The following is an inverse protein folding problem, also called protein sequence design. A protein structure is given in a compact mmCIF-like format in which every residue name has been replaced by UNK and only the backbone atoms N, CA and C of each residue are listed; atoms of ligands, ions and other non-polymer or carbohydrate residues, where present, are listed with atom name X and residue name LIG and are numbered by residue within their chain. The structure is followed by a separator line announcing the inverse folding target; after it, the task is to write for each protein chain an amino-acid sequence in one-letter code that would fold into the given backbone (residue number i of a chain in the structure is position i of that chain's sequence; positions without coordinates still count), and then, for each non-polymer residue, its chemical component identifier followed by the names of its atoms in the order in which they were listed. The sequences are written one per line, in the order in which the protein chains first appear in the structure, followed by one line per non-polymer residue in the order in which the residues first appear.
data_IF_285227200889
#
_entry.id   IF_285227200889
#
_cell.length_a   1.000
_cell.length_b   1.000
_cell.length_c   1.000
_cell.angle_alpha   90.00
_cell.angle_beta   90.00
_cell.angle_gamma   90.00
#
_symmetry.space_group_name_H-M   'P 1'
#
loop_
_entity.id
_entity.type
_entity.pdbx_description
1 polymer ?
#
# COMPACT_ATOMS: atom_id res chain seq x y z
N UNK A 1 1.43 3.74 -18.91
CA UNK A 1 2.30 2.71 -20.07
C UNK A 1 3.12 2.17 -18.83
N UNK A 2 4.05 2.26 -18.72
CA UNK A 2 4.92 1.73 -17.15
C UNK A 2 4.57 0.88 -16.43
N UNK A 3 3.71 1.24 -15.91
CA UNK A 3 2.87 0.61 -14.64
C UNK A 3 2.23 -0.99 -14.57
N UNK A 4 1.43 -0.38 -16.00
CA UNK A 4 0.59 -1.60 -16.46
C UNK A 4 1.49 -2.39 -17.75
N UNK A 5 1.93 -2.05 -18.28
CA UNK A 5 3.18 -2.85 -18.56
C UNK A 5 3.86 -3.96 -17.82
N UNK A 6 5.12 -3.62 -17.10
CA UNK A 6 5.76 -3.99 -16.31
C UNK A 6 4.39 -4.96 -14.92
N UNK A 7 3.57 -4.27 -15.03
CA UNK A 7 1.99 -5.05 -14.00
C UNK A 7 1.76 -6.33 -14.67
N UNK A 8 2.10 -6.65 -16.21
CA UNK A 8 1.73 -7.73 -17.33
C UNK A 8 0.18 -7.65 -17.19
N UNK A 9 -0.58 -6.25 -17.75
CA UNK A 9 -1.72 -6.25 -17.95
C UNK A 9 -2.14 -5.13 -18.95
N UNK A 10 -0.88 -5.15 -20.43
CA UNK A 10 -1.08 -4.72 -21.07
C UNK A 10 -0.69 -6.38 -22.21
N UNK A 11 -0.57 -7.25 -21.63
CA UNK A 11 -0.15 -8.42 -23.06
C UNK A 11 -1.35 -9.34 -22.99
N UNK A 12 -2.64 -8.96 -22.78
CA UNK A 12 -3.65 -9.67 -23.27
C UNK A 12 -4.20 -8.94 -24.55
N UNK A 13 -4.58 -10.00 -25.44
CA UNK A 13 -4.84 -9.67 -26.96
C UNK A 13 -6.60 -9.65 -26.42
N UNK A 14 -6.72 -8.51 -26.44
CA UNK A 14 -8.57 -7.97 -26.23
C UNK A 14 -9.04 -7.22 -27.32
N UNK A 15 -9.81 -8.59 -27.96
CA UNK A 15 -10.78 -8.28 -29.29
C UNK A 15 -11.59 -7.35 -29.76
N UNK A 16 -11.92 -6.70 -28.68
CA UNK A 16 -12.63 -5.17 -28.06
C UNK A 16 -12.05 -4.06 -27.90
N UNK A 17 -10.39 -4.11 -27.84
CA UNK A 17 -9.59 -2.83 -27.28
C UNK A 17 -9.70 -1.79 -27.23
N UNK A 18 -9.81 -0.64 -26.85
CA UNK A 18 -10.40 0.37 -27.10
C UNK A 18 -8.64 1.43 -27.48
N UNK A 19 -8.79 2.42 -27.83
CA UNK A 19 -7.49 3.22 -27.98
C UNK A 19 -6.94 3.94 -27.30
N UNK A 20 -7.12 3.59 -25.95
CA UNK A 20 -6.91 4.03 -24.71
C UNK A 20 -5.61 2.21 -24.52
N UNK A 21 -6.09 1.57 -24.15
CA UNK A 21 -5.42 0.31 -24.50
C UNK A 21 -4.33 0.04 -25.12
N UNK A 22 -4.60 0.30 -26.57
CA UNK A 22 -3.62 -0.38 -28.06
C UNK A 22 -2.52 1.04 -27.79
N UNK A 23 -2.69 2.41 -27.21
CA UNK A 23 -1.76 3.77 -26.82
C UNK A 23 -1.03 3.10 -26.00
N UNK A 24 -1.24 2.43 -24.95
CA UNK A 24 -0.56 2.24 -23.47
C UNK A 24 0.08 0.98 -24.12
N UNK A 25 0.17 0.37 -25.23
CA UNK A 25 0.73 -1.01 -25.49
C UNK A 25 1.80 -0.24 -26.23
N UNK A 26 1.42 0.44 -27.46
CA UNK A 26 2.35 0.68 -28.05
C UNK A 26 3.61 1.53 -27.38
N UNK A 27 3.03 2.37 -26.40
CA UNK A 27 4.11 3.17 -25.44
C UNK A 27 5.29 2.26 -24.39
N UNK A 28 4.37 1.02 -24.10
CA UNK A 28 5.06 0.52 -23.53
C UNK A 28 6.06 -0.40 -23.56
N UNK A 29 5.88 -0.83 -25.14
CA UNK A 29 6.81 -1.73 -26.09
C UNK A 29 7.66 -0.59 -25.93
N UNK A 30 7.38 0.49 -26.66
CA UNK A 30 8.63 1.56 -26.64
C UNK A 30 9.36 2.07 -25.52
N UNK A 31 8.91 2.12 -24.33
CA UNK A 31 9.57 2.14 -22.72
C UNK A 31 10.45 0.69 -22.64
N UNK A 32 10.05 -0.37 -23.10
CA UNK A 32 10.53 -1.34 -22.70
C UNK A 32 12.06 -1.85 -23.25
N UNK A 33 11.56 -1.45 -25.06
CA UNK A 33 12.91 -1.52 -25.86
C UNK A 33 13.92 -0.16 -25.74
N UNK A 34 13.72 0.88 -25.04
CA UNK A 34 14.53 1.74 -24.69
C UNK A 34 15.01 1.75 -23.53
N UNK A 35 14.70 1.59 -22.58
CA UNK A 35 15.15 1.30 -20.74
C UNK A 35 15.58 -0.41 -20.76
N UNK A 36 15.52 -1.21 -21.43
CA UNK A 36 16.16 -2.50 -21.78
C UNK A 36 15.27 -3.20 -20.43
N UNK A 37 14.05 -3.19 -20.30
CA UNK A 37 13.16 -3.67 -19.03
C UNK A 37 13.05 -5.34 -19.35
N UNK A 38 13.32 -5.46 -17.70
CA UNK A 38 13.28 -7.16 -17.89
C UNK A 38 12.12 -7.71 -18.06
N UNK A 39 11.72 -9.20 -17.48
CA UNK A 39 10.68 -9.64 -17.56
C UNK A 39 9.47 -8.94 -17.33
N UNK A 40 8.32 -8.07 -17.61
CA UNK A 40 7.27 -7.91 -16.43
C UNK A 40 6.58 -9.60 -15.88
N UNK A 41 5.87 -8.36 -14.76
CA UNK A 41 4.93 -9.94 -13.95
C UNK A 41 4.27 -10.45 -14.90
N UNK A 42 3.60 -11.34 -14.61
CA UNK A 42 2.47 -12.06 -15.68
C UNK A 42 0.91 -11.79 -14.91
N UNK A 43 0.03 -11.31 -15.98
CA UNK A 43 -1.14 -11.24 -15.00
C UNK A 43 -1.90 -12.40 -14.19
N UNK A 44 -1.48 -13.85 -14.24
CA UNK A 44 -1.70 -14.40 -12.96
C UNK A 44 -1.22 -14.54 -12.15
N UNK A 45 -0.18 -13.71 -11.76
CA UNK A 45 0.35 -12.94 -10.52
C UNK A 45 -0.97 -11.95 -9.61
N UNK A 46 -1.74 -11.73 -10.44
CA UNK A 46 -2.63 -10.64 -9.85
C UNK A 46 -4.11 -11.31 -9.44
N UNK A 47 -4.42 -10.68 -7.92
CA UNK A 47 -6.00 -11.66 -7.58
C UNK A 47 -6.59 -10.54 -7.59
N UNK A 48 -8.52 -11.24 -8.34
CA UNK A 48 -9.15 -10.07 -8.28
C UNK A 48 -9.97 -10.64 -8.26
N UNK A 49 -10.19 -12.00 -7.42
CA UNK A 49 -11.78 -13.23 -6.58
C UNK A 49 -10.93 -11.87 -5.13
N UNK A 50 -12.54 -12.04 -4.79
CA UNK A 50 -13.05 -10.70 -3.57
C UNK A 50 -12.99 -9.89 -3.70
N UNK A 51 -12.39 -9.04 -4.30
CA UNK A 51 -12.06 -8.08 -4.24
C UNK A 51 -12.91 -6.84 -4.67
N UNK A 52 -13.29 -6.13 -3.96
CA UNK A 52 -14.54 -4.65 -4.71
C UNK A 52 -13.54 -3.98 -5.84
N UNK A 53 -14.02 -3.95 -6.90
CA UNK A 53 -13.81 -3.18 -8.26
C UNK A 53 -12.83 -2.10 -7.76
N UNK A 54 -13.27 -1.09 -6.87
CA UNK A 54 -12.68 0.12 -6.63
C UNK A 54 -10.61 -0.25 -6.12
N UNK A 55 -10.93 -1.43 -5.82
CA UNK A 55 -9.60 -2.16 -5.11
C UNK A 55 -8.43 -3.08 -6.19
N UNK A 56 -9.53 -3.24 -7.76
CA UNK A 56 -9.02 -4.02 -8.95
C UNK A 56 -7.18 -3.34 -8.75
N UNK A 57 -6.55 -4.27 -9.17
CA UNK A 57 -5.03 -3.89 -9.59
C UNK A 57 -4.86 -2.80 -10.70
N UNK A 58 -5.88 -2.83 -11.35
CA UNK A 58 -5.57 -1.98 -12.44
C UNK A 58 -6.14 -0.19 -12.02
N UNK A 59 -7.24 0.03 -11.00
CA UNK A 59 -7.70 1.66 -10.21
C UNK A 59 -6.42 1.47 -9.19
N UNK A 60 -5.65 0.59 -8.62
CA UNK A 60 -4.69 1.37 -7.85
C UNK A 60 -3.07 1.60 -8.56
N UNK A 61 -2.60 0.31 -9.89
CA UNK A 61 -1.63 1.40 -10.76
C UNK A 61 -2.28 2.43 -11.43
N UNK A 62 -3.06 2.97 -11.44
CA UNK A 62 -3.94 3.91 -12.21
C UNK A 62 -3.62 5.04 -11.24
N UNK A 63 -3.73 4.92 -9.43
CA UNK A 63 -3.88 6.18 -8.95
C UNK A 63 -2.34 6.07 -8.60
N UNK A 64 -1.37 5.39 -8.36
CA UNK A 64 0.03 5.41 -8.61
C UNK A 64 0.88 5.76 -9.61
N UNK A 65 0.09 5.80 -11.01
CA UNK A 65 0.94 6.55 -11.80
C UNK A 65 0.68 8.19 -11.95
N UNK A 66 -0.88 8.08 -11.65
CA UNK A 66 -1.45 9.40 -11.54
C UNK A 66 -0.47 10.52 -10.24
N UNK A 67 -0.22 9.68 -9.15
CA UNK A 67 0.73 10.15 -7.95
C UNK A 67 2.40 10.71 -8.61
N UNK A 68 2.78 9.47 -8.82
CA UNK A 68 4.26 9.98 -9.26
C UNK A 68 4.27 10.87 -10.81
N UNK A 69 3.37 10.74 -11.39
CA UNK A 69 2.98 11.80 -12.30
C UNK A 69 2.94 13.16 -11.96
N UNK A 70 2.00 13.54 -10.45
CA UNK A 70 1.88 14.89 -10.03
C UNK A 70 3.40 14.96 -9.37
N UNK A 71 3.88 14.25 -8.19
CA UNK A 71 4.86 13.96 -7.24
C UNK A 71 5.92 13.58 -7.86
N UNK A 72 6.80 14.90 -8.82
CA UNK A 72 7.78 14.13 -9.11
C UNK A 72 9.05 13.91 -8.28
N UNK A 73 8.72 14.45 -6.77
CA UNK A 73 10.12 13.88 -6.00
C UNK A 73 9.36 13.65 -4.29
N UNK A 74 8.22 12.59 -4.45
CA UNK A 74 7.66 11.67 -3.25
C UNK A 74 8.68 11.78 -2.46
N UNK A 75 9.16 10.91 -2.68
CA UNK A 75 10.49 10.46 -0.99
C UNK A 75 10.49 11.98 -0.33
N UNK A 76 11.45 12.55 -0.86
CA UNK A 76 11.89 13.63 -0.10
C UNK A 76 10.86 14.95 0.19
N UNK A 77 9.60 14.85 -0.35
CA UNK A 77 8.55 15.59 -0.16
C UNK A 77 7.91 14.74 1.53
N UNK A 78 7.70 13.22 1.27
CA UNK A 78 7.68 12.38 2.64
C UNK A 78 8.83 12.59 3.31
N UNK A 79 9.95 12.77 3.43
CA UNK A 79 10.87 13.05 4.31
C UNK A 79 10.52 14.21 4.98
N UNK A 80 10.29 15.32 4.04
CA UNK A 80 9.99 16.68 4.73
C UNK A 80 8.73 17.34 5.64
N UNK A 81 7.73 16.26 5.01
CA UNK A 81 6.57 16.17 5.98
C UNK A 81 6.47 16.11 6.89
N UNK A 82 6.09 17.15 7.88
CA UNK A 82 6.37 17.16 9.43
C UNK A 82 4.74 16.80 9.95
N UNK A 83 3.91 16.68 9.21
CA UNK A 83 2.75 15.81 10.00
C UNK A 83 2.20 14.73 8.74
N UNK A 84 1.11 14.17 9.89
CA UNK A 84 0.16 13.13 8.86
C UNK A 84 -0.44 13.74 7.94
N UNK A 85 -1.27 15.15 8.23
CA UNK A 85 -2.37 16.03 7.12
C UNK A 85 -1.35 16.10 5.81
N UNK A 86 0.01 16.75 5.99
CA UNK A 86 1.20 16.67 5.02
C UNK A 86 0.84 15.48 3.99
N UNK A 87 1.59 14.53 4.51
CA UNK A 87 1.88 13.12 4.08
C UNK A 87 0.08 12.65 3.62
N UNK A 88 -0.84 12.69 4.25
CA UNK A 88 -2.21 12.70 3.46
C UNK A 88 -2.05 13.50 2.34
N UNK A 89 -2.11 14.63 2.33
CA UNK A 89 -2.05 15.70 1.37
C UNK A 89 -1.31 15.02 -0.30
N UNK A 90 -0.25 15.05 0.25
CA UNK A 90 0.93 13.93 -1.23
C UNK A 90 0.43 12.48 -1.69
N UNK A 91 -0.45 11.93 -0.50
CA UNK A 91 -1.70 10.85 -1.29
C UNK A 91 -2.57 10.95 -1.37
N UNK A 92 -2.99 11.86 -1.78
CA UNK A 92 -4.57 12.14 -2.19
C UNK A 92 -4.50 12.43 -3.59
N UNK A 93 -4.81 11.10 -4.20
CA UNK A 93 -4.63 11.07 -5.69
C UNK A 93 -6.01 10.75 -6.15
N UNK A 94 -6.06 10.73 -7.47
CA UNK A 94 -7.47 10.82 -7.88
C UNK A 94 -6.45 9.51 -9.23
N UNK A 95 -7.93 9.31 -10.31
CA UNK A 95 -7.09 8.22 -11.38
C UNK A 95 -7.59 9.16 -12.49
N UNK A 96 -6.84 8.94 -13.84
CA UNK A 96 -6.88 9.73 -14.91
C UNK A 96 -8.15 9.07 -15.47
N UNK A 97 -9.28 10.44 -16.51
CA UNK A 97 -10.80 11.17 -16.90
C UNK A 97 -10.83 9.19 -17.16
N UNK A 98 -10.23 8.49 -18.01
CA UNK A 98 -10.51 6.91 -18.71
C UNK A 98 -10.91 5.75 -17.38
N UNK A 99 -10.08 5.85 -16.24
CA UNK A 99 -10.42 5.23 -15.04
C UNK A 99 -11.57 5.51 -14.42
N UNK A 100 -12.06 6.84 -14.49
CA UNK A 100 -13.77 6.64 -13.83
C UNK A 100 -14.58 6.34 -14.32
N UNK A 101 -14.51 5.61 -15.16
CA UNK A 101 -15.67 5.25 -16.12
C UNK A 101 -15.27 3.35 -16.69
N UNK A 102 -14.27 3.19 -15.87
CA UNK A 102 -13.10 1.84 -16.00
C UNK A 102 -12.62 1.40 -14.47
N UNK A 103 -12.89 0.10 -14.71
CA UNK A 103 -12.50 -0.71 -13.16
C UNK A 103 -11.54 -2.12 -13.87
N UNK A 104 -11.35 -2.35 -15.11
CA UNK A 104 -10.49 -2.99 -15.94
C UNK A 104 -10.36 -2.29 -17.48
N UNK A 105 -9.96 -2.80 -18.29
CA UNK A 105 -9.44 -2.37 -19.72
C UNK A 105 -10.77 -3.46 -20.56
N UNK A 106 -11.44 -4.08 -19.91
CA UNK A 106 -12.35 -5.13 -20.81
C UNK A 106 -14.10 -4.54 -20.37
N UNK A 107 -14.47 -3.76 -19.73
CA UNK A 107 -15.69 -2.83 -19.28
C UNK A 107 -15.72 -1.98 -18.70
N UNK A 108 -16.71 -0.70 -19.14
CA UNK A 108 -17.59 0.29 -19.12
C UNK A 108 -18.02 0.20 -17.74
N UNK A 109 -18.50 1.26 -16.85
CA UNK A 109 -19.12 1.04 -15.69
C UNK A 109 -19.36 2.84 -15.72
N UNK A 110 -20.21 2.78 -14.99
CA UNK A 110 -20.86 4.46 -14.52
C UNK A 110 -19.86 5.24 -14.14
N UNK A 111 -19.59 6.16 -14.55
CA UNK A 111 -18.49 7.48 -14.26
C UNK A 111 -18.74 7.32 -12.83
N UNK A 112 -17.15 7.16 -12.38
CA UNK A 112 -17.22 7.70 -10.83
C UNK A 112 -15.82 8.00 -10.57
N UNK A 113 -15.88 9.20 -9.78
CA UNK A 113 -14.05 9.76 -9.46
C UNK A 113 -13.37 8.27 -8.51
N UNK A 114 -12.45 8.01 -8.63
CA UNK A 114 -11.95 6.91 -7.81
C UNK A 114 -10.37 7.72 -7.30
N UNK A 115 -11.01 8.23 -6.21
CA UNK A 115 -9.90 8.68 -5.27
C UNK A 115 -9.24 7.68 -4.48
N UNK A 116 -7.98 7.95 -4.12
CA UNK A 116 -7.45 7.16 -2.69
C UNK A 116 -8.02 7.45 -1.56
N UNK A 117 -8.55 6.59 -0.93
CA UNK A 117 -9.90 6.81 0.01
C UNK A 117 -8.92 6.53 1.12
N UNK A 118 -9.15 7.47 2.41
CA UNK A 118 -8.99 7.62 3.85
C UNK A 118 -8.17 6.26 4.44
N UNK A 119 -8.52 5.18 4.20
CA UNK A 119 -8.18 4.11 4.81
C UNK A 119 -7.08 3.16 4.13
N UNK A 120 -7.14 3.40 2.65
CA UNK A 120 -6.29 3.04 1.65
C UNK A 120 -4.63 3.98 2.05
N UNK A 121 -4.93 5.11 2.35
CA UNK A 121 -3.74 6.21 2.85
C UNK A 121 -3.40 6.01 3.81
N UNK A 122 -4.31 5.52 5.28
CA UNK A 122 -3.47 5.12 6.49
C UNK A 122 -2.87 3.31 6.11
N UNK A 123 -3.57 2.23 5.37
CA UNK A 123 -2.41 1.31 5.04
C UNK A 123 -1.51 2.02 4.45
N UNK A 124 -0.92 2.89 3.31
CA UNK A 124 -0.24 3.13 2.63
C UNK A 124 1.36 3.85 3.85
N UNK A 125 0.18 4.88 4.58
CA UNK A 125 0.85 4.96 5.81
C UNK A 125 1.99 4.06 6.70
N UNK A 126 1.33 3.13 7.24
CA UNK A 126 1.18 2.33 8.35
C UNK A 126 2.57 1.55 7.82
N UNK A 127 2.31 1.10 6.47
CA UNK A 127 3.15 -0.09 5.60
C UNK A 127 4.03 0.74 5.02
N UNK A 128 4.32 1.77 4.63
CA UNK A 128 5.15 1.94 3.76
C UNK A 128 5.60 3.45 4.28
N UNK A 129 5.64 4.64 4.62
CA UNK A 129 5.53 5.45 4.56
C UNK A 129 6.33 5.48 5.76
N UNK A 130 5.92 5.12 7.22
CA UNK A 130 6.68 5.10 8.33
C UNK A 130 8.15 4.12 8.69
N UNK A 131 8.02 2.94 8.01
CA UNK A 131 8.54 2.23 7.79
C UNK A 131 9.96 2.92 7.15
N UNK A 132 9.72 3.63 6.13
CA UNK A 132 10.74 4.28 5.37
C UNK A 132 11.34 5.64 5.78
N UNK A 133 10.09 6.23 6.72
CA UNK A 133 10.89 7.29 7.85
C UNK A 133 11.89 7.04 8.61
N UNK A 134 11.39 5.76 9.18
CA UNK A 134 12.33 5.41 10.12
C UNK A 134 13.29 4.72 9.93
N UNK A 135 13.50 3.95 9.00
CA UNK A 135 15.04 3.39 8.20
C UNK A 135 15.70 4.43 8.16
N UNK A 136 14.69 5.21 7.23
CA UNK A 136 16.42 6.57 6.75
C UNK A 136 17.01 7.37 8.01
N UNK A 137 15.84 7.65 8.63
CA UNK A 137 16.45 8.49 9.83
C UNK A 137 17.38 7.54 10.85
N UNK A 138 17.86 6.03 11.19
CA UNK A 138 18.50 5.74 11.30
C UNK A 138 19.56 5.87 10.54
N UNK A 139 19.16 5.42 8.82
CA UNK A 139 19.89 5.49 8.02
C UNK A 139 21.06 7.12 8.30
N UNK A 140 20.80 7.95 8.77
CA UNK A 140 21.06 9.05 8.75
C UNK A 140 21.52 10.14 10.24
N UNK A 141 21.25 8.85 10.91
CA UNK A 141 21.70 9.22 12.38
C UNK A 141 20.54 10.35 13.12
N UNK A 142 19.35 10.48 12.56
CA UNK A 142 18.49 11.52 13.08
C UNK A 142 17.67 10.89 13.36
N UNK A 143 17.31 11.14 15.36
CA UNK A 143 16.58 10.82 16.44
C UNK A 143 15.42 11.57 16.27
N UNK A 144 15.42 12.58 15.41
CA UNK A 144 14.50 13.73 15.45
C UNK A 144 12.91 12.91 14.25
N UNK A 145 13.19 12.12 12.82
CA UNK A 145 12.84 11.71 12.02
C UNK A 145 12.34 10.31 12.53
N UNK A 146 13.32 9.93 13.27
CA UNK A 146 12.81 8.46 13.81
C UNK A 146 11.46 8.31 14.93
N UNK A 147 11.69 9.25 16.14
CA UNK A 147 10.64 10.17 16.61
C UNK A 147 9.33 10.58 15.81
N UNK A 148 9.66 10.98 14.48
CA UNK A 148 8.29 11.96 13.59
C UNK A 148 7.80 10.21 13.31
N UNK A 149 8.72 9.28 12.99
CA UNK A 149 7.93 7.51 12.66
C UNK A 149 7.24 7.34 13.31
N UNK A 150 7.50 7.29 14.91
CA UNK A 150 6.55 6.32 15.58
C UNK A 150 5.73 7.59 16.02
N UNK A 151 5.88 9.03 16.03
CA UNK A 151 4.65 9.91 16.37
C UNK A 151 3.33 9.69 15.39
N UNK A 152 3.77 9.72 14.32
CA UNK A 152 2.55 9.43 13.42
C UNK A 152 2.25 7.99 13.31
N UNK A 153 2.90 6.84 13.84
CA UNK A 153 2.36 4.94 14.35
C UNK A 153 1.21 5.46 15.98
N UNK A 154 1.61 6.25 16.69
CA UNK A 154 0.67 6.32 17.62
C UNK A 154 -0.23 7.24 17.23
N UNK A 155 -0.55 8.48 16.39
CA UNK A 155 -1.58 8.91 15.97
C UNK A 155 -2.23 8.86 15.16
N UNK A 156 -2.19 7.41 14.38
CA UNK A 156 -3.37 6.68 14.04
C UNK A 156 -3.36 5.65 14.42
N UNK A 157 -4.95 5.61 14.08
CA UNK A 157 -6.35 4.20 14.37
C UNK A 157 -5.32 2.99 14.24
N UNK A 158 -5.85 2.22 15.28
CA UNK A 158 -5.61 1.13 14.59
C UNK A 158 -5.78 0.65 13.63
N UNK A 159 -5.36 -0.25 12.92
CA UNK A 159 -5.63 -1.31 11.98
C UNK A 159 -7.33 -2.35 12.40
N UNK A 160 -8.35 -1.93 11.04
CA UNK A 160 -9.27 -3.17 11.87
C UNK A 160 -8.88 -4.38 11.21
N UNK A 161 -8.78 -5.27 11.35
CA UNK A 161 -8.22 -6.85 10.85
C UNK A 161 -8.72 -7.82 12.16
N UNK A 162 -8.91 -8.99 11.29
CA UNK A 162 -9.07 -10.80 12.14
C UNK A 162 -8.25 -10.49 13.21
N UNK A 163 -6.86 -10.43 13.34
CA UNK A 163 -5.89 -10.49 14.15
C UNK A 163 -6.61 -9.58 15.32
N UNK A 164 -6.33 -8.39 14.94
CA UNK A 164 -6.59 -7.39 16.04
C UNK A 164 -8.19 -7.47 16.61
N UNK A 165 -9.27 -8.25 15.91
CA UNK A 165 -10.16 -8.08 16.68
C UNK A 165 -10.49 -9.50 17.73
N UNK A 166 -9.48 -10.45 17.27
CA UNK A 166 -9.14 -11.21 18.26
C UNK A 166 -8.47 -10.94 19.78
N UNK A 167 -7.80 -10.51 19.45
CA UNK A 167 -6.88 -9.70 20.09
C UNK A 167 -7.43 -8.93 21.33
N UNK A 168 -8.62 -7.51 20.48
CA UNK A 168 -9.48 -7.08 21.46
C UNK A 168 -10.65 -8.03 22.06
N UNK A 169 -10.86 -9.32 21.85
CA UNK A 169 -12.11 -9.51 22.05
C UNK A 169 -11.15 -10.42 23.71
N UNK A 170 -10.24 -10.36 23.15
CA UNK A 170 -9.52 -11.02 24.71
C UNK A 170 -9.11 -10.00 25.77
N UNK A 171 -9.66 -8.77 25.75
CA UNK A 171 -9.92 -8.08 26.58
C UNK A 171 -8.38 -7.24 26.25
N UNK A 172 -7.92 -6.65 25.44
CA UNK A 172 -6.83 -5.50 24.70
C UNK A 172 -7.15 -4.79 24.34
N UNK A 173 -6.95 -3.65 25.18
CA UNK A 173 -7.64 -2.56 24.60
C UNK A 173 -6.08 -1.59 23.55
N UNK A 174 -6.80 -1.59 22.24
CA UNK A 174 -6.36 -1.55 20.81
C UNK A 174 -6.85 -0.07 20.16
N UNK A 175 -6.26 0.77 20.36
CA UNK A 175 -6.70 2.08 20.22
C UNK A 175 -6.07 2.58 18.82
N UNK A 176 -4.25 2.23 18.72
CA UNK A 176 -2.85 3.10 17.93
C UNK A 176 -2.72 2.45 16.67
N UNK A 177 -2.21 2.65 15.75
CA UNK A 177 -1.89 1.65 14.47
C UNK A 177 -0.44 1.12 15.64
N UNK A 178 0.07 2.18 16.70
CA UNK A 178 1.68 1.61 17.09
C UNK A 178 1.04 0.34 17.74
N UNK A 179 -0.51 0.23 18.57
CA UNK A 179 -0.57 -0.95 19.27
C UNK A 179 -0.99 -2.10 18.17
N UNK A 180 -1.81 -1.92 17.15
CA UNK A 180 -1.76 -2.54 16.06
C UNK A 180 -1.05 -3.41 15.54
N UNK A 181 0.31 -2.81 15.39
CA UNK A 181 1.55 -3.23 14.35
C UNK A 181 2.51 -3.94 15.35
N UNK A 182 2.33 -3.75 17.29
CA UNK A 182 3.20 -4.39 17.99
C UNK A 182 2.31 -5.69 18.24
N UNK A 183 0.75 -5.58 18.46
CA UNK A 183 0.34 -6.88 18.11
C UNK A 183 -0.07 -8.37 17.07
N UNK A 184 0.35 -7.36 15.99
CA UNK A 184 0.33 -8.07 14.76
C UNK A 184 2.10 -8.44 14.65
N UNK A 185 2.97 -8.04 14.99
CA UNK A 185 4.57 -8.48 15.23
C UNK A 185 4.11 -9.40 16.38
N UNK A 186 4.07 -9.77 17.34
CA UNK A 186 3.69 -10.56 18.67
C UNK A 186 3.03 -11.92 17.96
N UNK A 187 1.78 -11.57 17.33
CA UNK A 187 1.08 -12.41 16.70
C UNK A 187 2.18 -13.66 15.88
N UNK A 188 3.12 -13.08 14.73
CA UNK A 188 3.31 -13.78 13.31
C UNK A 188 5.09 -14.11 14.39
N UNK A 189 5.37 -13.25 15.11
CA UNK A 189 6.82 -13.78 15.38
C UNK A 189 7.28 -15.06 16.72
N UNK A 190 6.17 -14.87 17.30
CA UNK A 190 5.64 -15.41 18.23
C UNK A 190 4.76 -16.97 18.27
N UNK A 191 3.30 -15.89 18.72
CA UNK A 191 2.18 -16.92 19.00
C UNK A 191 2.03 -17.85 17.68
N UNK A 192 2.07 -17.96 16.45
CA UNK A 192 1.94 -18.39 14.93
C UNK A 192 2.99 -19.69 15.07
N UNK A 193 4.33 -19.22 15.60
CA UNK A 193 5.48 -20.32 15.68
C UNK A 193 5.47 -20.79 16.94
N UNK A 194 4.05 -20.62 18.12
CA UNK A 194 4.50 -21.57 19.15
C UNK A 194 5.52 -21.05 20.34
N UNK A 195 6.39 -20.11 20.21
CA UNK A 195 7.66 -19.55 21.05
C UNK A 195 7.08 -19.16 22.07
N UNK A 196 6.43 -19.73 23.22
CA UNK A 196 5.67 -18.97 24.50
C UNK A 196 7.05 -18.72 25.58
N UNK A 197 8.32 -19.28 25.29
CA UNK A 197 9.42 -19.77 25.94
C UNK A 197 10.57 -18.12 25.80
N UNK A 198 10.73 -17.59 24.55
CA UNK A 198 11.31 -16.41 24.04
C UNK A 198 9.84 -15.27 24.14
N UNK A 199 8.86 -15.24 24.03
CA UNK A 199 7.63 -14.38 23.91
C UNK A 199 7.67 -13.92 25.67
N UNK A 200 8.25 -12.69 25.83
CA UNK A 200 8.03 -12.02 27.33
C UNK A 200 6.84 -12.24 27.60
N UNK A 201 5.50 -12.08 27.51
CA UNK A 201 4.43 -12.26 28.19
C UNK A 201 3.81 -14.02 28.12
N UNK A 202 4.45 -14.98 27.06
CA UNK A 202 4.59 -16.36 27.53
C UNK A 202 5.30 -16.77 28.71
N UNK A 203 7.35 -16.49 28.37
CA UNK A 203 7.19 -16.39 29.58
C UNK A 203 6.89 -16.25 30.85
N UNK A 204 6.53 -14.92 31.14
CA UNK A 204 6.09 -14.56 32.83
C UNK A 204 4.87 -15.26 33.08
N UNK A 205 3.74 -15.21 31.92
CA UNK A 205 2.59 -16.49 32.22
C UNK A 205 2.98 -18.18 32.94
N UNK A 206 4.22 -18.32 31.92
CA UNK A 206 4.70 -19.80 32.25
C UNK A 206 5.56 -19.75 33.75
N UNK A 207 6.15 -18.54 34.06
CA UNK A 207 7.24 -18.65 35.24
C UNK A 207 6.27 -18.50 36.87
N UNK A 208 4.59 -17.93 36.11
CA UNK A 208 3.49 -18.24 37.74
C UNK A 208 3.30 -19.23 37.91
N UNK A 209 3.35 -20.33 37.32
CA UNK A 209 3.01 -21.61 37.12
C UNK A 209 3.92 -22.59 37.54
#
# INVERSE_FOLDING_TARGET
AFFFGQAGLLDEELPDADGYYLKLQKEFRYLQHKFELSVPMTATQWRFLRLRPGNFPHVRLAQLANLYYKERSLFSRIMEADTLEAVRKLLTVTTSPYWEEHFNFRKVSSSREKQVGKNAQNLIIINTVIPFLYAYGLHKADELLCERATGFLESLKAEDNHIIRHWSGAGLPVSTAADSQALLQLQKEYCDKKDCLRCRFGFEYLRWK
#
